data_IF_100343351652
#
_entry.id   IF_100343351652
#
_cell.length_a   1.000
_cell.length_b   1.000
_cell.length_c   1.000
_cell.angle_alpha   90.00
_cell.angle_beta   90.00
_cell.angle_gamma   90.00
#
_symmetry.space_group_name_H-M   'P 1'
#
loop_
_entity.id
_entity.type
_entity.pdbx_description
1 polymer ?
#
# COMPACT_ATOMS: atom_id res chain seq x y z
N UNK A 1 -11.94 -19.19 7.78
CA UNK A 1 -11.09 -18.10 6.78
C UNK A 1 -9.68 -17.62 6.74
N UNK A 2 -8.82 -18.47 6.12
CA UNK A 2 -7.48 -18.50 6.35
C UNK A 2 -6.89 -16.93 6.31
N UNK A 3 -6.60 -16.55 7.61
CA UNK A 3 -5.93 -15.35 7.50
C UNK A 3 -4.86 -15.35 7.04
N UNK A 4 -4.89 -13.84 5.45
CA UNK A 4 -3.50 -14.13 4.81
C UNK A 4 -2.34 -13.69 5.14
N UNK A 5 -1.35 -13.91 4.70
CA UNK A 5 -0.17 -13.92 4.92
C UNK A 5 0.53 -12.61 5.18
N UNK A 6 -0.73 -11.60 5.39
CA UNK A 6 0.03 -9.80 5.41
C UNK A 6 -0.91 -9.30 5.59
N UNK A 7 -0.60 -8.03 6.48
CA UNK A 7 -1.92 -6.72 7.19
C UNK A 7 -2.61 -6.07 5.85
N UNK A 8 -3.95 -6.49 5.33
CA UNK A 8 -4.23 -6.05 4.64
C UNK A 8 -4.87 -4.61 4.73
N UNK A 9 -4.99 -3.61 4.29
CA UNK A 9 -5.63 -2.42 4.49
C UNK A 9 -7.43 -2.13 4.31
N UNK A 10 -7.70 -2.54 3.46
CA UNK A 10 -8.97 -3.26 3.79
C UNK A 10 -9.59 -4.29 3.51
N UNK A 11 -10.58 -4.55 4.20
CA UNK A 11 -11.47 -5.93 4.21
C UNK A 11 -12.49 -6.28 3.27
N UNK A 12 -12.78 -7.48 2.78
CA UNK A 12 -13.31 -7.85 1.87
C UNK A 12 -15.18 -7.89 2.76
N UNK A 13 -15.97 -6.95 2.72
CA UNK A 13 -17.16 -7.05 3.40
C UNK A 13 -18.04 -8.01 2.69
N UNK A 14 -18.93 -9.03 3.17
CA UNK A 14 -19.63 -9.63 3.51
C UNK A 14 -21.10 -9.26 2.62
N UNK A 15 -21.42 -8.28 2.44
CA UNK A 15 -22.51 -7.74 1.97
C UNK A 15 -22.65 -7.33 0.72
N UNK A 16 -21.56 -7.30 -0.29
CA UNK A 16 -21.46 -6.60 -1.53
C UNK A 16 -21.50 -8.29 -2.18
N UNK A 17 -21.71 -7.65 -3.49
CA UNK A 17 -21.31 -9.41 -4.67
C UNK A 17 -20.71 -8.55 -5.30
N UNK A 18 -20.20 -7.26 -5.66
CA UNK A 18 -19.00 -6.53 -6.43
C UNK A 18 -18.77 -5.84 -5.88
N UNK A 19 -17.14 -5.76 -5.80
CA UNK A 19 -16.50 -4.26 -4.76
C UNK A 19 -15.71 -3.81 -5.91
N UNK A 20 -15.63 -2.99 -5.33
CA UNK A 20 -14.82 -1.80 -6.53
C UNK A 20 -12.88 -1.73 -6.52
N UNK A 21 -12.86 -2.05 -8.38
CA UNK A 21 -11.68 -2.53 -8.48
C UNK A 21 -10.97 -1.68 -8.58
N UNK A 22 -9.13 -1.16 -8.68
CA UNK A 22 -8.55 -0.33 -8.70
C UNK A 22 -7.49 -0.75 -9.45
N UNK A 23 -6.63 -0.08 -10.54
CA UNK A 23 -5.73 0.17 -11.05
C UNK A 23 -4.43 0.35 -10.16
N UNK A 24 -3.34 -0.43 -10.60
CA UNK A 24 -1.97 -1.35 -10.03
C UNK A 24 -1.06 0.19 -10.51
N UNK A 25 -0.99 1.05 -9.56
CA UNK A 25 0.11 2.13 -9.92
C UNK A 25 1.74 1.47 -11.01
N UNK A 26 1.49 -0.12 -10.89
CA UNK A 26 3.15 -0.45 -11.18
C UNK A 26 3.01 -1.23 -12.57
N UNK A 27 1.79 -2.20 -12.50
CA UNK A 27 1.89 -3.40 -13.33
C UNK A 27 0.40 -2.86 -14.30
N UNK A 28 0.10 -1.73 -13.98
CA UNK A 28 -1.48 -1.61 -14.67
C UNK A 28 -2.82 -2.70 -14.19
N UNK A 29 -2.44 -3.55 -14.00
CA UNK A 29 -3.67 -4.84 -13.50
C UNK A 29 -4.87 -3.83 -12.54
N UNK A 30 -6.24 -4.00 -13.25
CA UNK A 30 -7.58 -4.04 -12.48
C UNK A 30 -7.49 -4.93 -11.63
N UNK A 31 -7.77 -4.69 -10.32
CA UNK A 31 -7.42 -5.68 -8.73
C UNK A 31 -8.49 -5.17 -7.92
N UNK A 32 -9.35 -5.76 -7.73
CA UNK A 32 -10.49 -5.45 -6.31
C UNK A 32 -9.22 -4.68 -5.35
N UNK A 33 -9.99 -3.90 -5.10
CA UNK A 33 -9.82 -2.80 -3.56
C UNK A 33 -9.15 -3.59 -2.61
N UNK A 34 -10.06 -4.58 -2.15
CA UNK A 34 -9.56 -5.19 -0.77
C UNK A 34 -8.68 -6.06 -0.89
N UNK A 35 -8.36 -6.57 -2.24
CA UNK A 35 -6.39 -6.95 -2.35
C UNK A 35 -5.28 -6.26 -2.17
N UNK A 36 -5.69 -5.03 -2.21
CA UNK A 36 -4.33 -4.11 -2.84
C UNK A 36 -3.89 -3.56 -1.44
N UNK A 37 -2.85 -3.26 -1.27
CA UNK A 37 -1.47 -2.62 -0.41
C UNK A 37 -2.08 -0.75 -0.60
N UNK A 38 -2.00 -0.09 0.16
CA UNK A 38 -1.85 1.26 -0.37
C UNK A 38 -0.62 1.97 0.11
N UNK A 39 0.39 2.59 -0.66
CA UNK A 39 1.08 3.50 -0.30
C UNK A 39 0.50 4.99 -0.09
N UNK A 40 1.24 5.78 0.44
CA UNK A 40 1.41 7.44 -0.11
C UNK A 40 2.76 7.78 -0.61
N UNK A 41 2.18 7.77 -1.99
CA UNK A 41 3.95 8.57 -2.56
C UNK A 41 3.05 9.71 -2.96
N UNK A 42 4.11 10.81 -2.88
CA UNK A 42 4.50 12.52 -3.23
C UNK A 42 6.17 12.59 -2.90
N UNK A 43 6.13 13.42 -3.59
CA UNK A 43 7.31 14.44 -3.84
C UNK A 43 7.69 15.10 -2.37
N UNK A 44 8.61 14.64 -1.28
CA UNK A 44 9.01 14.87 -0.15
C UNK A 44 10.73 15.75 -0.68
N UNK A 45 10.47 17.13 -0.40
CA UNK A 45 11.56 17.48 -0.60
C UNK A 45 12.47 17.48 0.67
N UNK A 46 13.61 16.66 0.45
CA UNK A 46 13.92 16.04 1.90
C UNK A 46 15.01 17.27 2.19
N UNK A 47 15.75 18.24 1.15
CA UNK A 47 16.67 18.65 1.94
C UNK A 47 16.79 20.17 2.67
N UNK A 48 17.75 20.26 3.15
CA UNK A 48 17.02 20.95 4.31
C UNK A 48 17.63 22.70 4.18
N UNK A 49 18.59 22.97 2.61
CA UNK A 49 18.71 24.20 1.91
C UNK A 49 17.20 24.83 1.73
N UNK A 50 16.58 24.18 0.97
CA UNK A 50 15.63 24.15 0.10
C UNK A 50 14.13 24.31 1.12
N UNK A 51 14.27 23.36 1.99
CA UNK A 51 12.79 23.34 2.97
C UNK A 51 13.29 25.17 4.14
N UNK A 52 14.51 25.66 4.09
CA UNK A 52 14.52 26.80 4.84
C UNK A 52 13.58 27.57 3.80
N UNK A 53 14.39 27.62 2.86
CA UNK A 53 13.49 29.01 1.92
C UNK A 53 12.24 28.94 1.54
N UNK A 54 11.69 27.64 1.59
CA UNK A 54 10.14 27.77 1.13
C UNK A 54 9.51 27.13 2.54
N UNK A 55 8.86 28.15 3.66
CA UNK A 55 7.85 28.03 4.34
C UNK A 55 7.30 26.51 4.47
N UNK A 56 7.04 25.63 5.16
CA UNK A 56 6.46 25.01 5.26
C UNK A 56 4.87 24.85 4.54
N UNK A 57 4.44 26.22 5.22
CA UNK A 57 3.17 26.45 4.63
C UNK A 57 2.76 26.62 3.44
N UNK A 58 3.70 26.38 2.21
CA UNK A 58 3.65 27.58 1.09
C UNK A 58 3.71 26.48 0.11
N UNK A 59 4.05 25.17 0.53
CA UNK A 59 4.38 24.10 -0.34
C UNK A 59 2.84 23.55 -0.21
N UNK A 60 2.51 23.33 -1.25
CA UNK A 60 1.52 21.81 -1.18
C UNK A 60 1.93 21.25 -2.25
N UNK A 61 2.43 20.07 -1.52
CA UNK A 61 3.48 19.21 -2.34
C UNK A 61 1.99 17.77 -2.67
N UNK A 62 2.30 17.50 -3.99
CA UNK A 62 1.43 16.11 -4.28
C UNK A 62 1.91 15.22 -3.68
N UNK A 63 0.65 15.23 -3.13
CA UNK A 63 0.34 13.53 -2.31
C UNK A 63 -0.70 12.42 -3.42
N UNK A 64 -0.48 11.43 -3.67
CA UNK A 64 -0.78 10.53 -4.09
C UNK A 64 -1.00 9.10 -3.20
N UNK A 65 -2.32 8.67 -3.48
CA UNK A 65 -2.70 7.45 -3.14
C UNK A 65 -2.45 6.54 -4.16
N UNK A 66 -1.04 5.38 -4.01
CA UNK A 66 -0.75 4.67 -4.39
C UNK A 66 -1.23 3.25 -4.07
N UNK A 67 -1.97 2.61 -5.34
CA UNK A 67 -2.27 0.86 -5.50
C UNK A 67 -1.17 0.15 -5.65
N UNK A 68 -1.64 -1.19 -5.01
CA UNK A 68 -0.67 -1.95 -5.28
C UNK A 68 -1.07 -3.36 -5.15
N UNK A 69 -1.03 -3.98 -5.99
CA UNK A 69 -1.47 -5.66 -6.27
C UNK A 69 -0.64 -6.32 -5.30
N UNK A 70 -1.03 -7.88 -5.26
CA UNK A 70 -0.18 -8.42 -4.25
C UNK A 70 1.31 -8.94 -5.16
N UNK A 71 1.25 -9.12 -6.24
CA UNK A 71 2.42 -9.38 -6.94
C UNK A 71 3.79 -7.95 -6.81
N UNK A 72 3.43 -7.34 -7.00
CA UNK A 72 4.11 -5.97 -7.32
C UNK A 72 4.25 -5.59 -5.53
N UNK A 73 3.18 -5.97 -4.71
CA UNK A 73 4.06 -5.55 -3.51
C UNK A 73 5.17 -6.56 -2.68
N UNK A 74 4.84 -7.52 -3.30
CA UNK A 74 6.26 -8.76 -2.74
C UNK A 74 7.22 -8.42 -3.54
N UNK A 75 7.20 -8.59 -5.38
CA UNK A 75 8.94 -7.56 -5.35
C UNK A 75 9.11 -6.73 -5.01
N UNK A 76 8.82 -5.26 -4.13
CA UNK A 76 9.16 -4.56 -4.09
C UNK A 76 9.39 -4.76 -2.52
N UNK A 77 9.71 -6.06 -1.72
CA UNK A 77 9.51 -6.38 -0.12
C UNK A 77 8.35 -5.07 0.50
N UNK A 78 7.51 -5.14 -0.01
CA UNK A 78 6.83 -4.23 0.85
C UNK A 78 5.92 -4.80 2.26
N UNK A 79 5.31 -6.34 0.81
CA UNK A 79 4.46 -7.38 1.97
C UNK A 79 5.46 -8.12 1.81
N UNK A 80 6.07 -8.38 3.12
CA UNK A 80 6.76 -9.53 3.40
C UNK A 80 5.48 -11.04 3.70
N UNK A 81 5.82 -12.44 2.89
CA UNK A 81 4.90 -13.21 3.43
C UNK A 81 5.17 -13.30 5.27
N UNK A 82 4.00 -13.86 5.68
CA UNK A 82 4.37 -13.63 7.09
C UNK A 82 4.92 -15.31 7.29
N UNK A 83 5.47 -15.76 8.41
CA UNK A 83 6.26 -16.22 8.74
C UNK A 83 5.41 -17.65 8.78
N UNK A 84 6.17 -18.78 8.52
CA UNK A 84 5.35 -19.78 7.56
C UNK A 84 4.47 -20.43 8.91
N UNK A 85 3.54 -21.53 8.80
CA UNK A 85 2.76 -21.87 10.60
C UNK A 85 3.86 -22.57 10.92
N UNK A 86 4.80 -23.37 10.78
CA UNK A 86 6.23 -24.14 10.87
C UNK A 86 6.85 -23.28 12.00
N UNK A 87 7.38 -22.18 12.16
CA UNK A 87 8.20 -21.38 12.18
C UNK A 87 7.57 -20.15 12.97
N UNK A 88 6.24 -20.53 13.56
CA UNK A 88 5.78 -19.48 14.65
C UNK A 88 6.10 -20.30 16.04
N UNK A 89 6.22 -19.31 16.86
CA UNK A 89 6.90 -19.79 18.41
C UNK A 89 5.14 -19.99 18.96
N UNK A 90 4.95 -21.42 19.15
CA UNK A 90 3.52 -21.30 20.39
C UNK A 90 4.23 -20.38 21.02
N UNK A 91 3.54 -19.54 21.32
CA UNK A 91 3.22 -18.85 22.80
C UNK A 91 2.20 -19.36 23.63
#
# INVERSE_FOLDING_TARGET
>A
MGNAPYKRVYKHTKRRGNELTVVCSFCGKKVPKYKTFTKRGGFSISDPTVKKEFSKNRLMLPSKKLYLCLSCARHRKISQPGKSRKSRKKS
#
